data_IF_899457492379
#
_entry.id   IF_899457492379
#
_cell.length_a   1.000
_cell.length_b   1.000
_cell.length_c   1.000
_cell.angle_alpha   90.00
_cell.angle_beta   90.00
_cell.angle_gamma   90.00
#
_symmetry.space_group_name_H-M   'P 1'
#
loop_
_entity.id
_entity.type
_entity.pdbx_description
1 polymer ?
#
# COMPACT_ATOMS: atom_id res chain seq x y z
N UNK A 1 -9.59 -19.39 -0.69
CA UNK A 1 -9.44 -18.17 -1.17
C UNK A 1 -7.96 -17.64 -0.84
N UNK A 2 -7.17 -16.97 -1.23
CA UNK A 2 -5.85 -16.37 -0.74
C UNK A 2 -6.22 -14.93 -0.11
N UNK A 3 -5.11 -15.10 1.13
CA UNK A 3 -5.33 -13.90 1.58
C UNK A 3 -4.98 -12.83 0.94
N UNK A 4 -5.00 -11.26 1.31
CA UNK A 4 -4.59 -10.48 0.77
C UNK A 4 -3.28 -10.18 0.68
N UNK A 5 -2.44 -10.38 1.86
CA UNK A 5 -0.73 -11.09 2.31
C UNK A 5 -0.41 -11.98 1.32
N UNK A 6 -0.96 -13.24 1.06
CA UNK A 6 -1.24 -14.14 0.44
C UNK A 6 -0.45 -13.75 -1.07
N UNK A 7 -1.75 -13.24 -1.70
CA UNK A 7 -1.51 -12.06 -3.07
C UNK A 7 -0.23 -11.28 -3.37
N UNK A 8 -0.05 -10.34 -2.21
CA UNK A 8 1.15 -9.37 -2.42
C UNK A 8 1.81 -10.15 -2.09
N UNK A 9 2.17 -11.29 -1.53
CA UNK A 9 3.65 -11.67 -1.60
C UNK A 9 3.95 -12.29 -3.08
N UNK A 10 3.11 -13.16 -3.58
CA UNK A 10 3.24 -13.71 -4.70
C UNK A 10 4.19 -12.35 -6.01
N UNK A 11 3.81 -11.25 -5.62
CA UNK A 11 3.89 -10.08 -6.43
C UNK A 11 5.50 -9.87 -6.41
N UNK A 12 5.95 -10.14 -5.04
CA UNK A 12 6.82 -9.84 -4.94
C UNK A 12 8.79 -9.95 -6.01
N UNK A 13 8.99 -9.26 -6.53
CA UNK A 13 10.12 -9.26 -7.98
C UNK A 13 9.43 -8.64 -8.79
N UNK A 14 8.02 -7.88 -8.72
CA UNK A 14 7.93 -7.14 -10.01
C UNK A 14 8.34 -6.03 -9.77
N UNK A 15 8.73 -6.13 -11.17
CA UNK A 15 9.02 -4.59 -11.96
C UNK A 15 8.07 -4.54 -13.20
N UNK A 16 8.45 -2.35 -12.83
CA UNK A 16 7.74 -2.00 -13.87
C UNK A 16 7.88 -1.85 -14.92
N UNK A 17 7.32 -1.66 -16.44
CA UNK A 17 7.88 -1.39 -17.30
C UNK A 17 8.01 0.21 -17.54
N UNK A 18 8.76 1.22 -18.79
CA UNK A 18 8.97 2.09 -19.08
C UNK A 18 7.88 3.03 -19.20
N UNK A 19 8.33 4.50 -17.72
CA UNK A 19 7.32 5.03 -17.67
C UNK A 19 5.89 5.10 -16.66
N UNK A 20 6.60 4.27 -15.80
CA UNK A 20 5.57 3.43 -14.74
C UNK A 20 4.24 2.64 -15.04
N UNK A 21 4.60 1.72 -16.67
CA UNK A 21 3.86 1.01 -16.61
C UNK A 21 3.47 -0.22 -15.60
N UNK A 22 2.58 -1.12 -15.67
CA UNK A 22 2.32 -2.03 -14.33
C UNK A 22 0.96 -2.27 -15.12
N UNK A 23 0.77 -4.22 -14.78
CA UNK A 23 -0.62 -4.76 -14.51
C UNK A 23 -1.48 -4.09 -13.88
N UNK A 24 -0.65 -3.68 -12.63
CA UNK A 24 -1.72 -2.96 -11.59
C UNK A 24 -2.58 -1.36 -12.42
N UNK A 25 -1.54 -0.80 -12.60
CA UNK A 25 -2.36 0.39 -13.23
C UNK A 25 -3.52 0.18 -14.37
N UNK A 26 -2.98 -0.58 -15.41
CA UNK A 26 -3.65 -0.84 -16.56
C UNK A 26 -5.15 -1.79 -15.80
N UNK A 27 -4.93 -2.35 -15.05
CA UNK A 27 -6.47 -3.40 -14.46
C UNK A 27 -7.01 -2.02 -14.11
N UNK A 28 -6.18 -1.02 -13.17
CA UNK A 28 -7.35 0.16 -12.27
C UNK A 28 -7.80 1.09 -13.62
N UNK A 29 -7.02 1.11 -14.86
CA UNK A 29 -7.42 2.52 -15.89
C UNK A 29 -6.28 3.67 -15.54
N UNK A 30 -5.25 3.32 -14.44
CA UNK A 30 -5.14 4.61 -14.11
C UNK A 30 -2.92 3.95 -14.76
N UNK A 31 -2.86 4.03 -15.72
CA UNK A 31 -1.60 3.25 -15.50
C UNK A 31 -0.73 4.33 -16.68
N UNK A 32 0.65 4.16 -16.23
CA UNK A 32 1.65 4.91 -16.63
C UNK A 32 1.49 6.29 -15.42
N UNK A 33 1.48 5.99 -13.91
CA UNK A 33 1.20 6.81 -13.02
C UNK A 33 1.77 6.39 -11.82
N UNK A 34 2.06 6.49 -10.46
CA UNK A 34 2.48 6.14 -9.31
C UNK A 34 1.34 5.15 -8.99
N UNK A 35 2.31 3.70 -9.10
CA UNK A 35 1.15 2.69 -8.54
C UNK A 35 1.29 1.93 -7.10
N UNK A 36 1.65 2.65 -6.52
CA UNK A 36 1.75 1.89 -4.78
C UNK A 36 0.18 1.76 -4.26
N UNK A 37 -0.54 2.38 -4.48
CA UNK A 37 -2.18 2.52 -4.40
C UNK A 37 -3.23 1.57 -4.99
N UNK A 38 -2.81 1.61 -6.72
CA UNK A 38 -3.35 0.72 -7.64
C UNK A 38 -2.87 -1.18 -7.51
N UNK A 39 -1.68 -1.01 -6.73
CA UNK A 39 -1.51 -2.51 -6.58
C UNK A 39 -2.14 -2.90 -4.95
N UNK A 40 -1.78 -2.07 -4.26
CA UNK A 40 -2.77 -2.55 -2.94
C UNK A 40 -4.09 -2.49 -3.82
N UNK A 41 -4.60 -2.10 -4.50
CA UNK A 41 -5.82 -2.19 -5.02
C UNK A 41 -6.22 -3.51 -5.82
N UNK A 42 -5.17 -3.70 -6.40
CA UNK A 42 -5.49 -4.89 -7.29
C UNK A 42 -5.03 -6.29 -6.42
N UNK A 43 -4.57 -6.26 -5.16
CA UNK A 43 -4.41 -7.60 -4.10
C UNK A 43 -5.27 -7.62 -3.80
N UNK A 44 -6.82 -6.44 -3.37
CA UNK A 44 -7.55 -7.16 -2.45
C UNK A 44 -8.80 -7.22 -3.47
N UNK A 45 -8.65 -6.94 -4.83
CA UNK A 45 -9.38 -7.47 -5.61
C UNK A 45 -9.50 -9.15 -5.70
N UNK A 46 -7.68 -9.25 -6.35
CA UNK A 46 -7.50 -10.65 -6.31
C UNK A 46 -7.67 -11.80 -5.03
N UNK A 47 -7.84 -11.00 -3.65
CA UNK A 47 -8.03 -11.72 -2.83
C UNK A 47 -10.04 -12.09 -2.27
N UNK A 48 -10.75 -11.50 -3.30
CA UNK A 48 -12.13 -10.96 -3.24
C UNK A 48 -12.54 -10.33 -2.28
N UNK A 49 -11.67 -9.12 -1.92
CA UNK A 49 -11.99 -8.48 -0.62
C UNK A 49 -11.94 -6.85 -0.90
N UNK A 50 -12.46 -6.60 -2.37
CA UNK A 50 -12.14 -5.09 -3.35
C UNK A 50 -13.49 -4.33 -2.73
N UNK A 51 -14.60 -4.31 -2.50
CA UNK A 51 -15.84 -3.83 -1.92
C UNK A 51 -15.33 -3.22 -0.95
N UNK A 52 -14.40 -3.71 0.05
CA UNK A 52 -14.04 -3.41 1.09
C UNK A 52 -12.79 -1.70 1.38
N UNK A 53 -12.76 -1.62 0.13
CA UNK A 53 -11.63 -0.53 -0.15
C UNK A 53 -11.98 0.01 -1.11
N UNK A 54 -13.39 0.37 -1.46
CA UNK A 54 -14.28 0.84 -2.57
C UNK A 54 -14.08 2.84 -2.60
N UNK A 55 -12.74 3.26 -1.77
CA UNK A 55 -13.31 4.57 -1.83
C UNK A 55 -13.21 5.32 -2.88
N UNK A 56 -12.40 5.78 -3.96
CA UNK A 56 -12.66 6.31 -5.15
C UNK A 56 -13.44 5.73 -6.72
N UNK A 57 -13.25 4.14 -6.88
CA UNK A 57 -14.42 3.54 -7.72
C UNK A 57 -14.87 1.87 -7.28
N UNK A 58 -15.23 1.63 -7.71
CA UNK A 58 -15.46 0.01 -7.61
C UNK A 58 -13.80 -0.74 -7.58
N UNK A 59 -13.29 0.03 -7.88
CA UNK A 59 -11.92 -0.93 -8.36
C UNK A 59 -10.85 -0.51 -7.50
N UNK A 60 -11.19 0.21 -5.63
CA UNK A 60 -10.41 0.63 -4.99
C UNK A 60 -9.97 1.79 -4.88
N UNK A 61 -8.67 2.46 -4.71
CA UNK A 61 -8.50 3.71 -4.90
C UNK A 61 -7.27 3.52 -5.69
N UNK A 62 -6.55 4.88 -6.40
CA UNK A 62 -5.29 5.94 -7.08
C UNK A 62 -4.63 6.22 -6.03
N UNK A 63 -5.32 7.26 -5.07
CA UNK A 63 -4.84 8.27 -4.60
C UNK A 63 -4.34 7.85 -3.15
N UNK A 64 -3.48 7.90 -2.74
CA UNK A 64 -2.94 7.97 -1.26
C UNK A 64 -3.78 8.52 -0.09
N UNK A 65 -3.98 10.10 -0.63
CA UNK A 65 -4.36 10.91 -0.12
C UNK A 65 -6.50 10.66 0.17
N UNK A 66 -6.78 10.29 -0.58
CA UNK A 66 -8.25 9.71 -1.07
C UNK A 66 -8.40 8.73 -0.46
N UNK A 67 -7.62 7.77 -0.91
CA UNK A 67 -7.78 6.34 0.49
C UNK A 67 -7.64 6.66 1.75
N UNK A 68 -6.81 7.40 2.32
CA UNK A 68 -6.85 7.71 3.98
C UNK A 68 -8.18 8.73 4.34
N UNK A 69 -8.38 9.11 3.69
CA UNK A 69 -9.43 10.19 4.16
C UNK A 69 -10.70 9.64 3.86
N UNK A 70 -10.91 8.57 3.12
CA UNK A 70 -12.20 7.52 2.95
C UNK A 70 -12.07 6.40 4.30
N UNK A 71 -11.57 6.08 4.84
CA UNK A 71 -11.28 5.10 5.70
C UNK A 71 -11.45 5.96 7.10
N UNK A 72 -10.70 6.92 7.23
CA UNK A 72 -10.45 8.13 8.51
C UNK A 72 -12.61 8.48 8.26
N UNK A 73 -13.02 8.78 7.22
CA UNK A 73 -14.31 9.45 7.56
C UNK A 73 -15.72 7.96 7.59
N UNK A 74 -14.78 5.98 7.51
CA UNK A 74 -15.23 5.04 8.27
C UNK A 74 -15.05 5.08 9.06
N UNK A 75 -14.21 5.27 10.28
CA UNK A 75 -13.91 4.67 11.24
C UNK A 75 -12.85 4.18 11.10
N UNK A 76 -12.70 3.46 9.76
CA UNK A 76 -11.60 2.44 10.13
C UNK A 76 -10.24 2.18 10.64
N UNK A 77 -9.73 3.63 10.54
CA UNK A 77 -8.36 3.85 11.25
C UNK A 77 -8.17 3.32 12.71
N UNK A 78 -7.03 2.53 12.79
CA UNK A 78 -6.58 2.26 13.92
C UNK A 78 -5.13 2.45 14.65
N UNK A 79 -4.98 2.50 15.85
CA UNK A 79 -3.31 2.89 15.93
C UNK A 79 -2.38 1.76 15.71
N UNK A 80 -1.20 2.23 14.95
CA UNK A 80 0.28 1.51 14.51
C UNK A 80 0.12 0.34 15.43
N UNK A 81 0.30 0.84 16.51
CA UNK A 81 0.52 -0.53 17.78
C UNK A 81 -0.28 -1.43 17.62
N UNK A 82 -1.42 -1.66 17.06
CA UNK A 82 -2.57 -2.73 16.58
C UNK A 82 -1.81 -3.66 15.19
N UNK A 83 -1.60 -2.68 14.18
CA UNK A 83 -1.27 -3.02 13.11
C UNK A 83 -1.33 -4.82 12.69
N UNK A 84 -2.34 -5.30 11.53
CA UNK A 84 -1.59 -6.81 11.95
C UNK A 84 -1.61 -7.12 10.07
N UNK A 85 -1.28 -8.36 9.82
CA UNK A 85 -1.20 -8.65 8.64
C UNK A 85 -2.81 -8.71 7.86
N UNK A 86 -2.58 -7.99 6.36
CA UNK A 86 -3.52 -7.52 6.06
C UNK A 86 -4.24 -6.03 6.25
N UNK A 87 -3.60 -5.51 7.32
CA UNK A 87 -4.25 -3.76 7.27
C UNK A 87 -3.25 -3.19 5.75
N UNK A 88 -4.28 -2.28 5.65
CA UNK A 88 -3.22 -1.28 4.67
C UNK A 88 -2.61 0.07 5.93
N UNK A 89 -1.45 0.33 5.33
CA UNK A 89 -0.69 1.20 6.38
C UNK A 89 -0.20 2.42 4.94
N UNK A 90 -0.68 3.76 5.62
CA UNK A 90 0.04 5.25 4.82
C UNK A 90 0.55 5.44 5.75
N UNK A 91 1.68 6.01 4.81
CA UNK A 91 3.48 6.54 4.75
C UNK A 91 3.18 8.40 4.43
N UNK A 92 4.36 8.96 5.29
CA UNK A 92 4.07 9.94 5.14
C UNK A 92 6.22 10.15 5.07
N UNK A 93 6.74 10.17 3.92
CA UNK A 93 7.92 10.99 3.77
C UNK A 93 8.67 11.99 3.74
N UNK A 94 7.86 13.15 3.76
CA UNK A 94 8.53 14.25 3.67
C UNK A 94 8.27 15.45 4.22
N UNK A 95 7.40 15.18 5.76
CA UNK A 95 7.06 16.20 6.96
C UNK A 95 5.62 16.50 5.97
N UNK A 96 5.17 16.66 5.32
CA UNK A 96 4.14 17.73 4.91
C UNK A 96 2.13 17.11 5.10
N UNK A 97 1.60 17.52 4.86
CA UNK A 97 -0.07 17.09 5.29
C UNK A 97 -0.63 15.62 5.05
N UNK A 98 0.07 14.83 3.75
CA UNK A 98 -0.66 14.08 2.78
C UNK A 98 0.50 13.05 2.75
N UNK A 99 -0.34 11.73 2.83
CA UNK A 99 0.48 10.46 2.65
C UNK A 99 0.90 10.52 1.18
N UNK A 100 2.44 9.66 1.34
CA UNK A 100 3.28 10.19 -0.29
C UNK A 100 3.05 8.40 -0.62
N UNK A 101 2.73 7.44 0.36
CA UNK A 101 2.56 5.77 0.03
C UNK A 101 2.06 5.15 0.48
N UNK A 102 1.95 4.08 0.04
CA UNK A 102 0.75 2.88 0.81
C UNK A 102 1.24 1.52 0.47
N UNK A 103 0.69 0.79 1.33
CA UNK A 103 0.99 -0.38 1.25
C UNK A 103 0.61 -1.68 2.32
N UNK A 104 0.83 -2.82 2.32
CA UNK A 104 -0.19 -3.70 2.59
C UNK A 104 0.35 -4.46 3.84
N UNK A 105 0.44 -4.56 4.94
CA UNK A 105 1.02 -4.65 6.50
C UNK A 105 1.06 -6.70 6.37
N UNK A 106 2.63 -6.87 6.68
CA UNK A 106 3.19 -8.47 6.92
C UNK A 106 3.13 -8.81 8.25
N UNK A 107 3.75 -8.01 8.95
CA UNK A 107 4.04 -8.00 10.09
C UNK A 107 4.12 -6.95 11.38
N UNK A 108 3.93 -6.66 12.15
CA UNK A 108 4.07 -5.74 13.10
C UNK A 108 5.29 -6.41 14.10
N UNK A 109 6.29 -5.43 14.33
CA UNK A 109 7.51 -5.31 15.63
C UNK A 109 6.97 -4.59 16.81
N UNK A 110 6.08 -5.16 17.48
CA UNK A 110 5.47 -3.92 18.57
C UNK A 110 6.78 -3.73 19.59
N UNK A 111 7.85 -4.75 19.45
CA UNK A 111 8.93 -4.63 20.90
C UNK A 111 10.06 -2.89 19.94
N UNK A 112 10.79 -3.46 18.73
CA UNK A 112 11.04 -2.24 18.46
C UNK A 112 10.28 -1.39 17.45
N UNK A 113 9.02 -1.30 17.23
CA UNK A 113 8.45 -0.08 16.47
C UNK A 113 8.49 0.04 15.37
N UNK A 114 8.51 -1.55 14.64
CA UNK A 114 8.61 -1.13 13.19
C UNK A 114 7.72 -2.22 12.28
N UNK A 115 6.87 -1.81 11.05
CA UNK A 115 6.37 -2.68 10.13
C UNK A 115 7.23 -3.28 9.13
N UNK A 116 6.56 -4.69 8.69
CA UNK A 116 7.28 -5.09 7.59
C UNK A 116 5.95 -5.01 6.11
N UNK A 117 6.01 -4.57 5.77
CA UNK A 117 5.31 -3.64 4.39
C UNK A 117 5.44 -4.37 3.23
N UNK A 118 4.38 -4.96 2.33
CA UNK A 118 4.50 -5.23 0.79
C UNK A 118 4.18 -4.27 0.11
N UNK A 119 5.21 -3.55 -1.09
CA UNK A 119 4.70 -2.14 -0.98
C UNK A 119 4.94 -2.58 -3.13
N UNK A 120 4.54 -1.80 -3.58
CA UNK A 120 4.44 -1.32 -4.79
C UNK A 120 5.06 0.25 -5.44
N UNK A 121 5.46 0.18 -6.39
CA UNK A 121 6.36 1.38 -7.09
C UNK A 121 7.09 1.87 -5.33
N UNK A 122 7.53 1.28 -5.19
CA UNK A 122 9.26 1.61 -4.22
C UNK A 122 10.33 0.87 -5.04
N UNK A 123 11.29 0.97 -3.88
CA UNK A 123 12.87 0.69 -4.06
C UNK A 123 13.06 -0.32 -3.31
N UNK A 124 14.19 -1.58 -2.88
CA UNK A 124 14.49 -2.58 -2.84
C UNK A 124 15.61 -2.24 -0.96
N UNK A 125 16.02 -1.17 -1.15
CA UNK A 125 16.92 -0.05 -0.08
C UNK A 125 17.17 1.28 0.49
N UNK A 126 17.99 1.73 1.17
CA UNK A 126 17.96 2.84 0.87
C UNK A 126 18.22 3.82 -0.24
N UNK A 127 18.79 3.05 -1.62
CA UNK A 127 18.83 3.58 -2.93
C UNK A 127 17.82 3.12 -3.38
N UNK A 128 17.64 4.52 -4.70
CA UNK A 128 16.15 4.70 -5.02
C UNK A 128 15.00 5.49 -4.21
N UNK A 129 13.87 5.53 -5.12
CA UNK A 129 12.86 6.33 -4.21
C UNK A 129 11.94 5.05 -3.45
N UNK A 130 11.50 5.78 -2.45
CA UNK A 130 11.05 4.61 -1.51
C UNK A 130 9.41 4.96 -1.81
N UNK A 131 8.58 5.92 -2.39
CA UNK A 131 7.52 6.33 -3.28
C UNK A 131 7.40 6.58 -4.55
N UNK A 132 8.35 6.26 -5.72
CA UNK A 132 8.12 6.19 -6.86
C UNK A 132 9.34 5.08 -7.36
N UNK A 133 9.21 4.17 -7.13
CA UNK A 133 10.60 2.98 -7.31
C UNK A 133 9.98 2.15 -8.21
N UNK A 134 10.71 1.13 -7.96
CA UNK A 134 11.07 0.41 -9.66
C UNK A 134 10.02 -1.06 -9.49
N UNK A 135 9.42 -0.92 -8.17
CA UNK A 135 8.61 -2.62 -8.13
C UNK A 135 8.26 -2.98 -6.67
N UNK A 136 7.97 -3.74 -6.64
CA UNK A 136 7.24 -4.71 -5.56
C UNK A 136 8.62 -5.34 -4.73
N UNK A 137 8.21 -4.84 -2.63
CA UNK A 137 9.28 -5.13 -2.23
C UNK A 137 8.94 -5.26 -0.94
N UNK A 138 8.99 -5.99 -0.38
CA UNK A 138 8.96 -6.42 1.41
C UNK A 138 9.70 -4.83 1.76
N UNK A 139 9.38 -4.14 2.56
CA UNK A 139 10.26 -3.41 3.14
C UNK A 139 10.11 -2.92 4.64
N UNK A 140 11.02 -2.53 5.41
CA UNK A 140 11.09 -2.29 6.90
C UNK A 140 10.55 -0.75 7.05
N UNK A 141 9.74 -0.44 7.71
CA UNK A 141 9.10 0.92 7.81
C UNK A 141 8.89 1.40 9.33
N UNK A 142 9.91 1.91 10.03
CA UNK A 142 9.38 2.57 11.43
C UNK A 142 7.62 3.38 11.32
N UNK A 143 7.47 3.07 12.67
CA UNK A 143 6.53 3.49 13.25
C UNK A 143 6.32 5.53 12.76
N UNK A 144 7.51 5.99 12.84
CA UNK A 144 7.73 7.25 12.81
C UNK A 144 7.18 7.59 11.54
N UNK A 145 7.26 6.86 10.14
CA UNK A 145 6.76 6.99 8.80
C UNK A 145 5.22 6.98 8.44
N UNK A 146 4.49 6.25 9.59
CA UNK A 146 3.11 5.97 9.35
C UNK A 146 2.58 7.15 9.75
N UNK A 147 1.11 7.38 8.74
CA UNK A 147 0.16 8.48 8.81
C UNK A 147 -0.66 7.44 9.61
N UNK A 148 -1.52 6.72 9.06
CA UNK A 148 -2.26 5.67 8.93
C UNK A 148 -2.46 4.27 8.97
N UNK A 149 -3.04 3.32 9.68
CA UNK A 149 -3.31 2.35 9.71
C UNK A 149 -4.74 2.15 9.38
N UNK A 150 -5.44 1.42 7.99
CA UNK A 150 -6.91 1.20 7.96
C UNK A 150 -6.95 -0.34 7.83
N UNK A 151 -7.37 -0.41 8.92
CA UNK A 151 -8.42 -2.19 8.94
C UNK A 151 -9.96 -2.29 7.82
N UNK A 152 -9.52 -2.47 7.12
CA UNK A 152 -11.38 -2.72 6.13
C UNK A 152 -12.14 -3.49 6.86
#
# INVERSE_FOLDING_TARGET
MSTVVEVAKKQLGYKEGSNNETIFGKWYGANNQPWCATFVSWCFNEAGLITKIAAQSKKGFASCDAGLKWFSKKNKIIPVGQAQAGDIVFFQFDKDSEPDHVGIVKWNNTALKYLQVIEGNTSSGSVGSQSNGDGVYLRKRSYSLVMGVARP
#
